data_IF_167254863166
#
_entry.id   IF_167254863166
#
_cell.length_a   1.000
_cell.length_b   1.000
_cell.length_c   1.000
_cell.angle_alpha   90.00
_cell.angle_beta   90.00
_cell.angle_gamma   90.00
#
_symmetry.space_group_name_H-M   'P 1'
#
loop_
_entity.id
_entity.type
_entity.pdbx_description
1 polymer ?
#
# COMPACT_ATOMS: atom_id res chain seq x y z
N UNK A 1 1.81 11.77 -4.15
CA UNK A 1 1.71 10.76 -2.85
C UNK A 1 0.96 11.49 -1.96
N UNK A 2 -0.32 10.75 -1.48
CA UNK A 2 -0.47 11.30 0.08
C UNK A 2 0.76 11.70 0.97
N UNK A 3 -0.08 12.92 1.22
CA UNK A 3 0.65 13.03 2.44
C UNK A 3 0.45 12.26 3.88
N UNK A 4 1.14 12.63 5.03
CA UNK A 4 1.09 11.69 5.80
C UNK A 4 -0.15 11.97 6.83
N UNK A 5 -0.79 13.31 7.40
CA UNK A 5 -1.89 13.55 7.29
C UNK A 5 -3.00 13.04 6.66
N UNK A 6 -3.21 13.32 5.40
CA UNK A 6 -3.97 12.30 4.69
C UNK A 6 -3.97 10.67 4.84
N UNK A 7 -2.97 10.07 4.67
CA UNK A 7 -2.95 8.78 5.02
C UNK A 7 -3.42 8.21 6.37
N UNK A 8 -3.37 9.15 7.99
CA UNK A 8 -3.66 9.40 8.60
C UNK A 8 -4.95 9.36 8.94
N UNK A 9 -5.72 10.40 8.02
CA UNK A 9 -6.88 10.22 7.81
C UNK A 9 -8.19 9.41 7.29
N UNK A 10 -7.28 8.64 6.24
CA UNK A 10 -8.12 7.47 5.53
C UNK A 10 -7.43 6.34 6.77
N UNK A 11 -6.27 5.99 7.67
CA UNK A 11 -6.47 5.15 8.10
C UNK A 11 -7.22 5.06 9.22
N UNK A 12 -7.67 6.59 9.76
CA UNK A 12 -8.82 6.98 10.80
C UNK A 12 -10.45 6.41 10.26
N UNK A 13 -10.68 6.51 8.91
CA UNK A 13 -11.45 5.81 8.77
C UNK A 13 -12.13 4.52 8.54
N UNK A 14 -10.56 4.02 8.42
CA UNK A 14 -10.90 1.97 9.02
C UNK A 14 -11.03 2.13 10.71
N UNK A 15 -10.29 2.78 11.17
CA UNK A 15 -10.46 2.42 12.56
C UNK A 15 -11.79 1.82 13.70
N UNK A 16 -12.46 1.18 13.57
CA UNK A 16 -13.76 0.99 14.16
C UNK A 16 -13.98 1.10 15.58
N UNK A 17 -12.73 1.34 16.52
CA UNK A 17 -12.45 1.27 17.75
C UNK A 17 -12.13 2.71 18.32
N UNK A 18 -11.99 3.38 17.86
CA UNK A 18 -10.99 4.58 17.51
C UNK A 18 -9.66 4.67 18.51
N UNK A 19 -9.28 3.39 18.58
CA UNK A 19 -7.83 3.12 19.75
C UNK A 19 -6.15 3.78 18.80
N UNK A 20 -6.31 4.23 17.48
CA UNK A 20 -5.42 4.59 16.32
C UNK A 20 -4.93 3.35 15.82
N UNK A 21 -5.63 2.21 15.91
CA UNK A 21 -5.24 0.56 14.93
C UNK A 21 -6.60 0.03 14.31
N UNK A 22 -5.50 -0.61 12.85
CA UNK A 22 -6.92 -1.00 12.30
C UNK A 22 -6.58 -2.98 12.48
N UNK A 23 -7.56 -3.55 11.78
CA UNK A 23 -6.72 -5.05 11.94
C UNK A 23 -5.90 -5.23 10.69
N UNK A 24 -5.29 -6.37 10.70
CA UNK A 24 -3.98 -6.93 9.37
C UNK A 24 -5.54 -6.97 8.31
N UNK A 25 -6.52 -7.51 8.34
CA UNK A 25 -7.26 -7.79 6.84
C UNK A 25 -7.48 -6.10 5.91
N UNK A 26 -7.58 -5.27 7.26
CA UNK A 26 -8.10 -4.16 6.42
C UNK A 26 -6.63 -3.41 6.26
N UNK A 27 -5.58 -3.57 5.97
CA UNK A 27 -4.44 -2.97 5.90
C UNK A 27 -4.19 -2.63 3.77
N UNK A 28 -4.98 -4.22 3.20
CA UNK A 28 -5.27 -4.03 2.21
C UNK A 28 -5.93 -2.98 1.31
N UNK A 29 -7.21 -2.54 2.31
CA UNK A 29 -8.02 -1.55 1.76
C UNK A 29 -8.05 -0.43 2.07
N UNK A 30 -7.27 -0.11 3.24
CA UNK A 30 -6.49 1.44 3.36
C UNK A 30 -5.35 1.76 2.17
N UNK A 31 -4.86 0.88 2.10
CA UNK A 31 -3.65 1.16 0.86
C UNK A 31 -4.23 1.58 -0.72
N UNK A 32 -5.43 0.57 -1.04
CA UNK A 32 -6.24 0.80 -2.15
C UNK A 32 -7.07 2.01 -1.94
N UNK A 33 -7.71 2.96 -0.54
CA UNK A 33 -7.90 3.76 -0.10
C UNK A 33 -7.39 5.38 -0.44
N UNK A 34 -5.88 4.87 -0.32
CA UNK A 34 -4.78 6.08 -0.23
C UNK A 34 -4.20 5.33 -1.78
N UNK A 35 -5.34 5.37 -2.81
CA UNK A 35 -4.40 5.38 -4.31
C UNK A 35 -3.72 4.87 -5.06
N UNK A 36 -3.61 3.41 -3.89
CA UNK A 36 -2.46 2.59 -4.46
C UNK A 36 -3.32 1.34 -5.08
N UNK A 37 -2.60 0.90 -5.66
CA UNK A 37 -3.39 -1.12 -6.77
C UNK A 37 -2.71 -2.09 -5.99
N UNK A 38 -2.04 -2.61 -5.48
CA UNK A 38 -1.73 -3.99 -5.19
C UNK A 38 -2.24 -4.93 -4.70
N UNK A 39 -1.43 -5.79 -5.23
CA UNK A 39 -2.01 -7.43 -4.95
C UNK A 39 -2.80 -7.76 -3.90
N UNK A 40 -3.57 -8.93 -3.42
CA UNK A 40 -3.23 -9.36 -2.43
C UNK A 40 -1.92 -10.08 -2.32
N UNK A 41 -1.01 -10.85 -2.78
CA UNK A 41 0.60 -11.08 -2.68
C UNK A 41 1.09 -10.01 -2.49
N UNK A 42 1.42 -9.07 -2.75
CA UNK A 42 2.09 -7.99 -2.02
C UNK A 42 2.36 -7.32 -1.04
N UNK A 43 0.66 -7.25 -0.99
CA UNK A 43 0.24 -6.30 0.55
C UNK A 43 0.42 -7.95 1.65
N UNK A 44 0.31 -8.67 1.77
CA UNK A 44 0.98 -10.18 2.51
C UNK A 44 2.19 -10.00 2.50
N UNK A 45 2.88 -9.76 1.43
CA UNK A 45 4.37 -9.70 1.16
C UNK A 45 5.07 -8.92 2.00
N UNK A 46 4.46 -7.35 1.81
CA UNK A 46 4.39 -6.10 2.70
C UNK A 46 3.95 -6.22 4.18
N UNK A 47 3.16 -6.33 4.63
CA UNK A 47 2.63 -6.38 5.54
C UNK A 47 3.10 -7.55 6.48
N UNK A 48 3.21 -8.99 5.87
CA UNK A 48 3.32 -10.16 6.73
C UNK A 48 2.21 -11.20 6.96
N UNK A 49 2.31 -12.10 6.56
CA UNK A 49 1.23 -13.47 6.89
C UNK A 49 0.26 -13.56 7.95
N UNK A 50 0.49 -12.62 8.72
CA UNK A 50 0.50 -12.72 10.00
C UNK A 50 -1.30 -12.17 10.03
N UNK A 51 -1.50 -11.12 8.92
CA UNK A 51 -1.98 -10.36 8.77
C UNK A 51 -3.38 -10.69 7.72
N UNK A 52 -3.12 -11.76 7.59
CA UNK A 52 -4.14 -12.64 6.75
C UNK A 52 -5.01 -12.85 7.87
N UNK A 53 -5.12 -12.99 8.23
CA UNK A 53 -6.69 -13.55 9.52
C UNK A 53 -7.19 -11.99 10.29
N UNK A 54 -8.35 -12.19 10.04
CA UNK A 54 -8.80 -11.16 11.04
C UNK A 54 -9.20 -11.35 12.32
N UNK A 55 -8.59 -10.30 13.15
CA UNK A 55 -8.57 -10.57 14.87
C UNK A 55 -7.61 -11.10 15.21
N UNK A 56 -6.41 -11.87 14.58
CA UNK A 56 -5.09 -12.00 15.12
C UNK A 56 -4.07 -10.98 15.19
N UNK A 57 -4.03 -10.08 14.71
CA UNK A 57 -3.28 -8.61 14.79
C UNK A 57 -3.57 -7.53 14.31
N UNK A 58 -3.94 -6.31 15.07
CA UNK A 58 -4.03 -5.11 14.63
C UNK A 58 -2.37 -4.34 14.72
N UNK A 59 -3.00 -3.55 13.84
CA UNK A 59 -1.33 -2.45 13.72
C UNK A 59 -1.70 -0.84 14.05
N UNK A 60 -0.84 -0.45 14.31
CA UNK A 60 -0.84 0.93 14.34
C UNK A 60 -0.73 1.73 13.30
N UNK A 61 -0.73 2.98 13.01
CA UNK A 61 -0.47 3.55 12.06
C UNK A 61 1.29 3.57 11.43
N UNK A 62 2.07 3.83 12.40
CA UNK A 62 3.67 4.04 12.65
C UNK A 62 3.91 2.26 12.14
N UNK A 63 3.16 1.49 12.18
CA UNK A 63 3.53 0.02 11.58
C UNK A 63 3.33 -0.36 10.76
N UNK A 64 2.22 0.68 9.87
CA UNK A 64 1.47 0.66 8.35
C UNK A 64 2.25 1.61 7.76
N UNK A 65 2.67 2.80 8.00
CA UNK A 65 3.49 3.44 7.68
C UNK A 65 4.70 2.88 6.36
N UNK A 66 5.81 2.08 6.78
CA UNK A 66 6.45 1.62 6.37
C UNK A 66 5.82 0.74 5.23
N UNK A 67 5.07 -0.25 5.55
CA UNK A 67 4.24 -0.79 4.51
C UNK A 67 3.80 -0.25 3.27
N UNK A 68 3.13 0.95 3.19
CA UNK A 68 2.27 1.86 2.29
C UNK A 68 3.55 2.42 1.64
N UNK A 69 4.99 2.47 2.49
CA UNK A 69 5.86 3.12 1.62
C UNK A 69 6.51 1.92 0.73
N UNK A 70 6.59 0.95 1.01
CA UNK A 70 7.11 -0.39 0.09
C UNK A 70 6.50 -0.47 -0.96
N UNK A 71 5.18 -0.66 -0.71
CA UNK A 71 3.86 -0.78 -1.78
C UNK A 71 4.17 0.61 -2.67
N UNK A 72 4.10 1.86 -2.34
CA UNK A 72 4.24 2.31 -3.24
C UNK A 72 5.32 2.90 -4.16
N UNK A 73 6.74 2.71 -3.58
CA UNK A 73 7.88 2.13 -4.04
C UNK A 73 8.20 1.25 -5.32
N UNK A 74 7.15 0.26 -5.20
CA UNK A 74 7.07 -0.89 -5.92
C UNK A 74 6.18 -0.24 -7.53
N UNK A 75 4.67 0.31 -7.16
CA UNK A 75 4.29 0.90 -8.17
C UNK A 75 5.26 1.96 -8.58
N UNK A 76 5.80 3.04 -8.47
CA UNK A 76 6.95 3.50 -9.12
C UNK A 76 7.71 3.07 -10.03
N UNK A 77 8.58 1.79 -9.73
CA UNK A 77 9.23 0.89 -10.35
C UNK A 77 8.38 0.42 -11.53
N UNK A 78 7.19 -0.21 -11.24
CA UNK A 78 6.92 -0.31 -12.59
C UNK A 78 6.20 0.45 -13.48
N UNK A 79 5.82 1.78 -12.92
CA UNK A 79 5.45 2.68 -14.01
C UNK A 79 6.90 3.42 -14.59
N UNK A 80 8.53 3.10 -13.99
CA UNK A 80 9.43 3.79 -15.19
C UNK A 80 9.51 2.73 -15.80
N UNK A 81 9.75 1.41 -15.23
CA UNK A 81 9.77 0.22 -16.70
C UNK A 81 9.06 0.57 -17.49
N UNK A 82 7.46 0.33 -17.27
CA UNK A 82 6.80 0.31 -18.53
C UNK A 82 7.23 1.68 -19.14
N UNK A 83 7.78 2.58 -18.75
CA UNK A 83 7.95 4.17 -19.44
C UNK A 83 9.23 3.73 -20.75
N UNK A 84 10.60 3.54 -19.48
CA UNK A 84 11.60 2.93 -20.13
C UNK A 84 11.43 2.16 -21.44
N UNK A 85 10.64 1.30 -21.23
CA UNK A 85 10.54 -0.05 -22.15
C UNK A 85 9.61 0.29 -23.57
N UNK A 86 8.57 1.41 -23.10
CA UNK A 86 7.50 2.43 -24.45
C UNK A 86 8.98 3.15 -25.04
N UNK A 87 9.64 3.78 -24.21
CA UNK A 87 10.47 4.70 -24.66
C UNK A 87 11.40 3.99 -25.57
N UNK A 88 11.81 2.79 -25.16
CA UNK A 88 13.05 1.80 -25.97
C UNK A 88 12.60 1.67 -27.17
N UNK A 89 11.26 1.35 -27.13
CA UNK A 89 10.47 1.07 -28.20
C UNK A 89 10.05 1.85 -29.48
N UNK A 90 9.48 2.99 -29.11
CA UNK A 90 9.58 3.89 -29.98
C UNK A 90 10.96 3.87 -30.51
N UNK A 91 12.32 4.55 -29.66
CA UNK A 91 13.39 4.51 -30.37
C UNK A 91 14.08 3.32 -31.68
N UNK A 92 13.59 2.07 -31.59
CA UNK A 92 13.68 1.01 -32.25
C UNK A 92 13.15 0.81 -33.23
N UNK A 93 12.05 2.05 -33.72
CA UNK A 93 11.25 1.75 -34.91
C UNK A 93 11.46 3.15 -35.74
N UNK A 94 12.40 4.26 -35.02
CA UNK A 94 12.99 4.86 -35.83
C UNK A 94 14.52 5.11 -36.62
#
# INVERSE_FOLDING_TARGET
MPSQPELKEIFNLYDEELDGKIDGTQIGDVVRAAGLKPTNAMVVKASGQEYKRKGEKRITFEEWLPIYEQLSKEKVNLSLTIQKLRESLISAQW
#
